data_IF_730223782736
#
_entry.id   IF_730223782736
#
_cell.length_a   1.000
_cell.length_b   1.000
_cell.length_c   1.000
_cell.angle_alpha   90.00
_cell.angle_beta   90.00
_cell.angle_gamma   90.00
#
_symmetry.space_group_name_H-M   'P 1'
#
loop_
_entity.id
_entity.type
_entity.pdbx_description
1 polymer ?
#
# COMPACT_ATOMS: atom_id res chain seq x y z
N UNK A 1 36.77 -3.84 2.77
CA UNK A 1 35.88 -3.23 2.93
C UNK A 1 34.97 -4.14 1.81
N UNK A 2 34.33 -5.06 1.81
CA UNK A 2 33.37 -5.44 0.93
C UNK A 2 31.79 -4.72 1.52
N UNK A 3 31.42 -4.03 0.58
CA UNK A 3 30.25 -4.01 0.40
C UNK A 3 29.02 -4.98 -0.12
N UNK A 4 28.29 -4.73 1.07
CA UNK A 4 27.11 -5.55 1.04
C UNK A 4 26.14 -5.76 -0.11
N UNK A 5 26.30 -7.53 -0.85
CA UNK A 5 24.93 -7.65 -1.62
C UNK A 5 24.17 -8.79 -1.61
N UNK A 6 23.35 -8.27 -2.09
CA UNK A 6 22.45 -7.16 -2.86
C UNK A 6 21.99 -6.72 -1.86
N UNK A 7 22.15 -4.91 -2.28
CA UNK A 7 21.79 -4.16 -3.28
C UNK A 7 21.81 -4.74 -4.72
N UNK A 8 20.01 -4.64 -5.15
CA UNK A 8 18.78 -3.81 -4.85
C UNK A 8 17.88 -3.79 -3.77
N UNK A 9 18.05 -2.97 -2.92
CA UNK A 9 16.58 -2.73 -2.16
C UNK A 9 15.23 -3.41 -2.69
N UNK A 10 14.63 -3.70 -2.62
CA UNK A 10 13.52 -4.18 -3.47
C UNK A 10 12.29 -3.39 -2.35
N UNK A 11 11.76 -2.12 -2.95
CA UNK A 11 11.02 -1.36 -2.22
C UNK A 11 9.81 -1.85 -2.74
N UNK A 12 9.38 -2.99 -3.10
CA UNK A 12 7.95 -3.77 -3.07
C UNK A 12 7.01 -3.93 -2.01
N UNK A 13 6.37 -3.47 -1.34
CA UNK A 13 5.48 -4.30 -0.19
C UNK A 13 4.43 -4.86 -0.89
N UNK A 14 4.10 -6.36 -0.25
CA UNK A 14 2.97 -6.80 -0.53
C UNK A 14 1.93 -6.63 0.46
N UNK A 15 0.25 -5.88 -0.12
CA UNK A 15 -0.48 -5.95 0.78
C UNK A 15 -1.84 -7.30 0.85
N UNK A 16 -1.97 -7.86 1.82
CA UNK A 16 -3.30 -8.90 1.51
C UNK A 16 -4.11 -8.30 2.11
N UNK A 17 -5.59 -8.65 1.25
CA UNK A 17 -6.47 -7.95 2.33
C UNK A 17 -7.74 -8.51 1.30
N UNK A 18 -8.75 -8.98 2.40
CA UNK A 18 -10.53 -9.39 1.82
C UNK A 18 -11.10 -8.38 2.03
N UNK A 19 -11.80 -9.19 1.03
CA UNK A 19 -13.35 -8.09 1.26
C UNK A 19 -14.24 -8.93 1.15
N UNK A 20 -15.18 -9.01 2.25
CA UNK A 20 -16.50 -10.06 2.65
C UNK A 20 -17.20 -9.91 1.82
N UNK A 21 -18.04 -8.92 1.28
CA UNK A 21 -18.94 -8.53 0.18
C UNK A 21 -18.62 -7.72 -1.12
N UNK A 22 -19.61 -8.18 -1.85
CA UNK A 22 -19.20 -6.93 -3.20
C UNK A 22 -19.00 -5.69 -3.04
N UNK A 23 -17.90 -5.05 -2.76
CA UNK A 23 -18.31 -3.40 -2.44
C UNK A 23 -17.38 -2.39 -3.35
N UNK A 24 -17.76 -1.34 -2.89
CA UNK A 24 -16.36 -0.14 -3.54
C UNK A 24 -15.28 -0.07 -2.58
N UNK A 25 -14.09 -1.11 -3.08
CA UNK A 25 -12.72 -0.63 -2.31
C UNK A 25 -12.20 0.38 -2.60
N UNK A 26 -11.91 1.40 -2.09
CA UNK A 26 -10.38 2.28 -2.11
C UNK A 26 -9.27 1.73 -1.31
N UNK A 27 -8.35 1.97 -1.97
CA UNK A 27 -6.85 1.68 -1.34
C UNK A 27 -6.02 3.26 -1.68
N UNK A 28 -5.86 3.92 -0.82
CA UNK A 28 -4.98 5.19 -0.69
C UNK A 28 -3.92 5.14 -0.10
N UNK A 29 -2.91 5.89 -0.80
CA UNK A 29 -1.20 6.18 0.24
C UNK A 29 -1.34 7.33 0.44
N UNK A 30 -1.22 7.89 1.41
CA UNK A 30 -0.67 8.89 2.07
C UNK A 30 0.74 9.43 2.50
N UNK A 31 1.49 10.19 2.86
CA UNK A 31 2.88 10.74 3.46
C UNK A 31 2.46 10.86 4.64
N UNK A 32 3.68 11.39 5.29
CA UNK A 32 3.63 11.80 7.05
C UNK A 32 2.43 12.73 7.18
N UNK A 33 2.33 13.95 6.17
CA UNK A 33 1.89 14.91 6.31
C UNK A 33 0.39 14.53 6.02
N UNK A 34 -0.28 13.48 5.48
CA UNK A 34 -2.03 13.42 5.03
C UNK A 34 -1.75 13.71 3.83
N UNK A 35 -1.04 13.96 2.89
CA UNK A 35 -0.92 14.15 1.78
C UNK A 35 -1.56 12.62 0.57
N UNK A 36 -2.42 13.07 -0.15
CA UNK A 36 -2.32 11.66 -1.11
C UNK A 36 -1.31 11.53 -2.22
N UNK A 37 -0.56 10.33 -1.82
CA UNK A 37 0.28 10.13 -3.01
C UNK A 37 -0.31 9.53 -4.44
N UNK A 38 -1.29 8.52 -4.35
CA UNK A 38 -1.68 7.76 -4.91
C UNK A 38 -2.39 7.05 -4.50
N UNK A 39 -3.93 6.35 -5.49
CA UNK A 39 -5.10 4.91 -5.09
C UNK A 39 -4.61 4.28 -5.99
N UNK A 40 -4.10 3.25 -5.50
CA UNK A 40 -4.01 1.84 -6.53
C UNK A 40 -4.98 1.03 -7.06
N UNK A 41 -5.86 1.30 -5.62
CA UNK A 41 -7.38 0.57 -5.93
C UNK A 41 -7.97 1.67 -5.59
N UNK A 42 -9.18 1.58 -6.56
CA UNK A 42 -10.14 2.70 -6.38
C UNK A 42 -11.80 2.04 -7.30
N UNK A 43 -11.83 1.27 -7.15
CA UNK A 43 -12.65 -0.16 -7.91
C UNK A 43 -13.88 -0.83 -6.91
N UNK A 44 -14.99 -1.22 -7.89
CA UNK A 44 -15.66 -2.22 -7.04
C UNK A 44 -15.18 -3.88 -7.29
N UNK A 45 -14.75 -4.46 -5.99
CA UNK A 45 -13.95 -5.64 -5.80
C UNK A 45 -15.31 -6.78 -5.45
N UNK A 46 -15.29 -7.48 -5.58
CA UNK A 46 -16.34 -9.14 -5.23
C UNK A 46 -15.52 -9.52 -3.72
N UNK A 47 -16.60 -10.27 -3.53
CA UNK A 47 -15.96 -11.09 -2.45
C UNK A 47 -14.93 -11.76 -2.66
N UNK A 48 -13.88 -11.84 -1.95
CA UNK A 48 -12.46 -12.69 -2.19
C UNK A 48 -11.41 -11.94 -1.49
N UNK A 49 -10.47 -12.71 -1.80
CA UNK A 49 -9.49 -12.62 -1.22
C UNK A 49 -8.22 -11.57 -2.13
N UNK A 50 -7.43 -10.51 -2.14
CA UNK A 50 -6.92 -9.86 -3.02
C UNK A 50 -5.62 -9.54 -2.71
N UNK A 51 -4.56 -9.15 -3.65
CA UNK A 51 -3.26 -9.20 -3.06
C UNK A 51 -2.80 -8.01 -4.00
N UNK A 52 -2.06 -6.65 -3.70
CA UNK A 52 -2.02 -5.42 -4.28
C UNK A 52 -0.51 -5.27 -3.87
N UNK A 53 0.19 -5.58 -4.92
CA UNK A 53 1.74 -5.09 -4.70
C UNK A 53 1.95 -3.55 -4.81
N UNK A 54 2.33 -2.81 -3.48
CA UNK A 54 2.58 -1.22 -3.77
C UNK A 54 4.16 -1.33 -3.92
N UNK A 55 4.59 -0.47 -5.23
CA UNK A 55 6.01 -0.33 -6.05
C UNK A 55 6.01 0.86 -5.60
N UNK A 56 6.66 0.94 -3.90
CA UNK A 56 7.69 2.06 -3.65
C UNK A 56 8.91 2.51 -4.19
N UNK A 57 9.51 2.21 -5.03
CA UNK A 57 9.82 2.58 -6.07
C UNK A 57 9.75 4.44 -6.84
N UNK A 58 8.99 4.30 -6.81
CA UNK A 58 8.03 6.37 -7.65
C UNK A 58 8.10 7.07 -6.04
N UNK A 59 8.60 6.84 -5.02
CA UNK A 59 8.35 7.13 -3.48
C UNK A 59 9.44 7.16 -3.13
N UNK A 60 10.25 8.50 -2.40
CA UNK A 60 11.48 8.02 -1.45
C UNK A 60 11.39 7.37 -0.16
N UNK A 61 12.45 6.85 0.35
CA UNK A 61 12.96 6.30 1.68
C UNK A 61 11.82 7.45 2.91
N UNK A 62 10.78 6.78 3.51
CA UNK A 62 10.51 7.59 4.28
C UNK A 62 9.26 6.20 4.81
N UNK A 63 8.11 7.32 5.99
CA UNK A 63 7.15 6.83 6.45
C UNK A 63 5.97 7.21 5.87
N UNK A 64 4.94 5.98 5.39
CA UNK A 64 3.84 6.58 4.74
C UNK A 64 3.13 5.77 5.70
N UNK A 65 1.83 5.67 5.01
CA UNK A 65 0.37 5.64 5.54
C UNK A 65 -0.56 4.98 4.37
N UNK A 66 -0.76 3.62 4.51
CA UNK A 66 -2.27 3.45 3.40
C UNK A 66 -3.35 3.22 3.95
N UNK A 67 -4.21 3.81 3.20
CA UNK A 67 -5.94 3.32 4.27
C UNK A 67 -6.39 2.82 3.26
N UNK A 68 -7.49 1.32 3.65
CA UNK A 68 -8.19 0.71 2.79
C UNK A 68 -9.67 1.33 3.53
N UNK A 69 -10.86 1.63 2.25
CA UNK A 69 -12.20 1.86 2.68
C UNK A 69 -13.39 0.84 1.42
N UNK A 70 -13.91 0.64 2.27
CA UNK A 70 -15.29 -0.43 1.72
C UNK A 70 -16.36 -0.41 2.74
N UNK A 71 -16.99 0.33 2.35
CA UNK A 71 -18.11 0.86 2.97
C UNK A 71 -18.21 1.41 4.08
N UNK A 72 -18.67 1.29 5.10
CA UNK A 72 -18.57 1.27 6.59
C UNK A 72 -16.97 0.65 7.30
N UNK A 73 -16.14 0.10 6.24
CA UNK A 73 -15.05 -0.32 7.43
C UNK A 73 -14.25 0.55 6.54
N UNK A 74 -13.26 1.27 7.31
CA UNK A 74 -12.07 1.98 7.30
C UNK A 74 -10.68 1.39 7.85
N UNK A 75 -9.70 1.18 7.35
CA UNK A 75 -8.34 0.61 7.91
C UNK A 75 -7.31 1.37 7.87
N UNK A 76 -6.32 1.94 8.71
CA UNK A 76 -5.10 2.68 8.19
C UNK A 76 -3.95 1.95 8.69
N UNK A 77 -2.62 1.73 8.10
CA UNK A 77 -1.74 1.17 8.45
C UNK A 77 -0.21 2.07 8.30
N UNK A 78 0.51 1.75 8.68
CA UNK A 78 1.75 2.56 8.90
C UNK A 78 2.86 1.62 7.47
N UNK A 79 3.35 2.28 7.05
CA UNK A 79 4.58 1.43 5.93
C UNK A 79 5.48 2.28 5.88
N UNK A 80 7.01 1.65 6.13
CA UNK A 80 7.73 1.81 6.29
C UNK A 80 8.51 1.51 4.94
N UNK A 81 8.81 2.71 4.05
CA UNK A 81 10.26 2.48 2.90
C UNK A 81 11.36 2.63 3.30
N UNK A 82 11.87 1.67 2.83
CA UNK A 82 13.72 1.79 3.20
C UNK A 82 13.63 1.54 1.42
N UNK A 83 14.95 2.64 1.14
CA UNK A 83 15.80 2.02 -0.12
C UNK A 83 17.43 2.51 -0.31
#
# INVERSE_FOLDING_TARGET
LSQNYPNPFNPQTMITYSVPQSSFVNITVFDILGREIYSPVNEIKKAGSYELNINAGQIGSGIYYYRMSAGDFSDTKKMIVIK
#
